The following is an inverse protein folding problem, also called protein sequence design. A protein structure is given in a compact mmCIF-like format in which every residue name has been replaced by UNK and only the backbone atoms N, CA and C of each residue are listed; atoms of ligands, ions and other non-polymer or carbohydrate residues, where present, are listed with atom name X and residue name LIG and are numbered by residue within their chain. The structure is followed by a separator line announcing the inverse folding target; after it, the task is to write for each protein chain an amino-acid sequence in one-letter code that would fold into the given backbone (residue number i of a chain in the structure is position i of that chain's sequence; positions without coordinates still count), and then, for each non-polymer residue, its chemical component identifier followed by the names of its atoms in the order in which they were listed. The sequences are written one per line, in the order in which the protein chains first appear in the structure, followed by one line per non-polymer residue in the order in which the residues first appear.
data_IF_470460021038
#
_entry.id   IF_470460021038
#
_cell.length_a   1.000
_cell.length_b   1.000
_cell.length_c   1.000
_cell.angle_alpha   90.00
_cell.angle_beta   90.00
_cell.angle_gamma   90.00
#
_symmetry.space_group_name_H-M   'P 1'
#
loop_
_entity.id
_entity.type
_entity.pdbx_description
1 polymer ?
#
# COMPACT_ATOMS: atom_id res chain seq x y z
N UNK A 1 14.01 3.30 -14.06
CA UNK A 1 14.48 4.82 -13.34
C UNK A 1 14.15 4.86 -11.65
N UNK A 2 13.01 4.22 -11.18
CA UNK A 2 13.48 4.01 -9.05
C UNK A 2 14.50 3.61 -9.22
N UNK A 3 15.31 2.31 -9.53
CA UNK A 3 16.84 1.98 -9.56
C UNK A 3 18.14 3.08 -9.33
N UNK A 4 17.85 3.76 -10.83
CA UNK A 4 18.79 4.61 -10.64
C UNK A 4 18.97 5.85 -9.72
N UNK A 5 17.96 6.19 -9.92
CA UNK A 5 17.43 7.22 -8.88
C UNK A 5 18.15 7.07 -7.13
N UNK A 6 17.59 5.91 -6.81
CA UNK A 6 18.41 4.85 -5.45
C UNK A 6 19.55 5.03 -5.63
N UNK A 7 20.22 4.83 -6.80
CA UNK A 7 21.83 4.80 -6.92
C UNK A 7 22.15 6.09 -6.78
N UNK A 8 21.53 6.97 -7.30
CA UNK A 8 21.68 8.46 -7.24
C UNK A 8 21.96 9.25 -5.91
N UNK A 9 20.65 9.02 -5.11
CA UNK A 9 20.65 9.28 -4.06
C UNK A 9 22.04 8.42 -2.69
N UNK A 10 21.93 7.22 -3.22
CA UNK A 10 23.30 7.06 -1.80
C UNK A 10 24.47 7.34 -2.84
N UNK A 11 24.49 7.87 -3.79
CA UNK A 11 26.15 7.96 -4.34
C UNK A 11 26.29 9.61 -3.56
N UNK A 12 25.08 10.75 -3.77
CA UNK A 12 25.19 11.96 -3.40
C UNK A 12 25.23 11.90 -1.25
N UNK A 13 24.44 10.57 -0.87
CA UNK A 13 24.76 10.71 0.52
C UNK A 13 26.07 10.20 1.56
N UNK A 14 26.27 9.37 0.10
CA UNK A 14 27.95 9.42 0.06
C UNK A 14 29.34 9.82 0.04
N UNK A 15 28.88 11.29 -0.70
CA UNK A 15 30.12 12.21 -1.09
C UNK A 15 29.98 13.18 -0.58
N UNK A 16 28.55 13.40 0.45
CA UNK A 16 28.42 14.52 1.43
C UNK A 16 28.94 13.69 3.05
N UNK A 17 28.38 12.42 3.21
CA UNK A 17 29.04 12.20 4.82
C UNK A 17 29.80 10.78 4.73
N UNK A 18 31.04 10.94 4.04
CA UNK A 18 31.36 9.68 3.84
C UNK A 18 31.21 8.14 3.99
N UNK A 19 30.25 7.74 4.16
CA UNK A 19 29.67 6.48 4.43
C UNK A 19 28.84 5.58 3.50
N UNK A 20 28.48 4.32 3.32
CA UNK A 20 27.92 3.53 2.93
C UNK A 20 26.67 3.29 3.98
N UNK A 21 26.46 3.08 4.90
CA UNK A 21 25.73 3.13 6.05
C UNK A 21 23.81 3.61 5.62
N UNK A 22 23.15 2.38 5.65
CA UNK A 22 21.92 2.73 5.37
C UNK A 22 21.55 3.56 7.12
N UNK A 23 21.91 3.24 8.36
CA UNK A 23 21.12 3.80 9.45
C UNK A 23 21.65 5.04 9.95
N UNK A 24 22.79 6.10 8.68
CA UNK A 24 22.99 7.31 9.08
C UNK A 24 22.24 8.24 8.85
N UNK A 25 21.99 9.24 9.57
CA UNK A 25 21.65 10.37 9.58
C UNK A 25 21.85 10.96 7.95
N UNK A 26 20.42 10.48 7.07
CA UNK A 26 21.07 10.88 5.19
C UNK A 26 20.64 13.01 5.03
N UNK A 27 21.13 13.37 4.39
CA UNK A 27 21.08 14.88 4.26
C UNK A 27 19.40 14.81 3.58
N UNK A 28 18.68 16.33 3.47
CA UNK A 28 17.27 16.12 3.39
C UNK A 28 17.55 16.43 1.60
N UNK A 29 18.41 16.75 1.00
CA UNK A 29 18.14 16.36 -0.62
C UNK A 29 18.25 14.89 -1.25
N UNK A 30 19.28 13.58 -0.52
CA UNK A 30 19.38 12.33 -0.77
C UNK A 30 18.26 11.59 -0.03
N UNK A 31 17.35 12.37 0.92
CA UNK A 31 16.52 11.69 1.87
C UNK A 31 15.26 11.92 0.74
N UNK A 32 15.18 13.25 0.09
CA UNK A 32 13.80 13.56 -0.77
C UNK A 32 13.87 12.27 -1.93
N UNK A 33 15.03 12.48 -2.77
CA UNK A 33 15.36 11.86 -3.62
C UNK A 33 14.83 9.98 -3.34
N UNK A 34 15.58 9.53 -2.16
CA UNK A 34 15.51 8.53 -2.04
C UNK A 34 14.30 7.88 -1.62
N UNK A 35 13.42 8.73 -1.43
CA UNK A 35 11.90 8.24 -0.50
C UNK A 35 11.21 8.36 -1.87
N UNK A 36 11.20 9.47 -3.08
CA UNK A 36 10.77 9.19 -3.53
C UNK A 36 10.86 7.86 -4.83
N UNK A 37 12.23 7.77 -5.03
CA UNK A 37 12.59 6.27 -5.68
C UNK A 37 11.87 5.38 -5.37
N UNK A 38 11.89 5.14 -3.84
CA UNK A 38 11.17 4.02 -2.95
C UNK A 38 9.64 3.90 -3.34
N UNK A 39 9.51 5.18 -3.24
CA UNK A 39 7.51 5.53 -3.57
C UNK A 39 7.14 4.73 -4.80
N UNK A 40 7.99 5.07 -5.35
CA UNK A 40 7.87 4.60 -7.28
C UNK A 40 8.05 3.41 -7.36
N UNK A 41 8.65 2.42 -6.56
CA UNK A 41 9.15 1.21 -7.10
C UNK A 41 7.77 0.58 -5.72
N UNK A 42 7.06 1.09 -4.75
CA UNK A 42 5.60 0.63 -4.35
C UNK A 42 4.54 0.66 -4.86
N UNK A 43 4.72 1.73 -5.77
CA UNK A 43 3.34 1.92 -6.66
C UNK A 43 2.50 3.69 -6.13
N UNK A 44 2.95 3.98 -5.16
CA UNK A 44 2.13 5.22 -4.31
C UNK A 44 2.02 5.79 -5.42
N UNK A 45 0.73 6.85 -5.44
CA UNK A 45 0.14 8.25 -6.55
C UNK A 45 1.34 9.05 -6.17
N UNK A 46 2.12 9.77 -7.06
CA UNK A 46 1.53 9.69 -8.70
C UNK A 46 1.85 8.66 -9.50
N UNK A 47 3.03 7.80 -8.96
CA UNK A 47 3.85 7.18 -9.55
C UNK A 47 2.93 5.83 -9.76
N UNK A 48 1.71 5.63 -9.28
CA UNK A 48 0.85 4.71 -9.10
C UNK A 48 0.54 3.90 -10.70
N UNK A 49 0.37 4.27 -11.98
CA UNK A 49 0.07 4.14 -12.99
C UNK A 49 0.45 2.64 -13.59
N UNK A 50 1.43 2.15 -13.48
CA UNK A 50 1.99 1.12 -13.94
C UNK A 50 1.45 -0.12 -12.84
N UNK A 51 1.11 0.37 -12.37
CA UNK A 51 0.49 -1.31 -10.91
C UNK A 51 -0.46 -1.95 -11.26
N UNK A 52 -1.75 -1.00 -11.49
CA UNK A 52 -3.16 -1.29 -12.21
C UNK A 52 -2.69 -2.36 -13.49
N UNK A 53 -2.06 -1.68 -14.71
CA UNK A 53 -1.52 -2.18 -16.05
C UNK A 53 -1.12 -3.49 -15.94
N UNK A 54 -0.14 -3.77 -14.99
CA UNK A 54 0.92 -4.83 -14.77
C UNK A 54 0.20 -5.92 -14.32
N UNK A 55 -0.66 -5.58 -13.11
CA UNK A 55 -0.80 -6.67 -12.74
C UNK A 55 -2.51 -7.60 -13.47
N UNK A 56 -2.89 -7.01 -14.50
CA UNK A 56 -3.88 -7.17 -15.40
C UNK A 56 -3.25 -8.13 -16.35
N UNK A 57 -2.18 -7.90 -16.82
CA UNK A 57 -1.40 -8.57 -17.71
C UNK A 57 -1.11 -9.48 -17.41
N UNK A 58 -0.81 -9.75 -15.96
CA UNK A 58 -0.28 -11.20 -15.49
C UNK A 58 -1.36 -11.85 -15.04
N UNK A 59 -0.80 -13.43 -15.07
CA UNK A 59 -1.41 -14.29 -14.06
C UNK A 59 -2.04 -14.20 -12.73
N UNK A 60 -2.67 -14.61 -11.81
CA UNK A 60 -2.98 -14.65 -10.50
C UNK A 60 -1.84 -15.41 -9.77
N UNK A 61 -1.14 -15.92 -10.09
CA UNK A 61 -0.16 -16.47 -9.11
C UNK A 61 1.12 -15.49 -9.15
N UNK A 62 1.15 -15.02 -10.52
CA UNK A 62 3.01 -13.75 -10.79
C UNK A 62 1.98 -12.35 -9.69
N UNK A 63 0.80 -12.43 -9.93
CA UNK A 63 0.51 -11.23 -9.16
C UNK A 63 0.43 -11.26 -7.59
N UNK A 64 -0.08 -12.60 -6.99
CA UNK A 64 0.59 -12.43 -5.69
C UNK A 64 1.66 -11.93 -5.42
N UNK A 65 2.68 -12.61 -6.01
CA UNK A 65 4.18 -12.26 -5.75
C UNK A 65 4.67 -10.99 -5.83
N UNK A 66 3.78 -10.06 -7.03
CA UNK A 66 4.13 -8.86 -6.72
C UNK A 66 3.20 -7.95 -5.94
N UNK A 67 2.18 -8.19 -5.44
CA UNK A 67 1.71 -7.58 -4.43
C UNK A 67 2.19 -7.71 -3.29
N UNK A 68 3.05 -9.10 -2.94
CA UNK A 68 3.18 -9.32 -1.60
C UNK A 68 5.14 -9.10 -1.34
N UNK A 69 5.80 -10.08 -1.85
CA UNK A 69 6.97 -10.35 -2.39
C UNK A 69 7.47 -9.19 -2.63
N UNK A 70 7.40 -8.62 -3.58
CA UNK A 70 7.77 -7.34 -4.50
C UNK A 70 7.94 -6.14 -3.13
N UNK A 71 6.95 -5.97 -2.65
CA UNK A 71 6.54 -5.01 -1.56
C UNK A 71 7.34 -5.23 -0.24
N UNK A 72 7.89 -6.35 0.07
CA UNK A 72 8.89 -6.16 1.53
C UNK A 72 9.81 -5.60 1.25
N UNK A 73 10.79 -5.62 0.31
CA UNK A 73 12.21 -5.09 0.40
C UNK A 73 11.75 -3.19 0.10
N UNK A 74 11.20 -2.96 -0.60
CA UNK A 74 11.34 -1.36 -0.51
C UNK A 74 10.48 -0.98 0.66
N UNK A 75 9.30 -1.81 1.01
CA UNK A 75 8.99 -1.23 2.90
C UNK A 75 9.64 -1.30 3.21
N UNK A 76 10.67 -2.34 4.06
CA UNK A 76 11.71 -2.60 4.98
C UNK A 76 12.48 -0.87 4.70
N UNK A 77 13.39 -0.84 3.74
CA UNK A 77 14.09 0.67 3.59
C UNK A 77 13.49 1.32 3.68
N UNK A 78 12.33 2.06 3.62
CA UNK A 78 11.43 3.17 3.58
C UNK A 78 11.53 3.22 5.78
N UNK A 79 10.87 1.79 6.09
CA UNK A 79 10.92 2.15 7.17
C UNK A 79 12.58 2.36 8.07
N UNK A 80 13.56 1.76 7.32
CA UNK A 80 14.72 2.27 8.16
C UNK A 80 15.37 3.47 7.92
N UNK A 81 14.87 4.36 7.13
CA UNK A 81 14.64 5.35 6.68
C UNK A 81 13.78 6.55 7.21
N UNK A 82 12.93 5.67 8.19
CA UNK A 82 11.84 6.95 8.64
C UNK A 82 12.07 8.26 8.99
N UNK A 83 13.00 8.56 9.88
CA UNK A 83 13.31 9.13 10.93
C UNK A 83 13.91 10.48 9.47
N UNK A 84 14.28 10.31 8.47
CA UNK A 84 15.02 11.25 7.87
C UNK A 84 14.22 11.57 6.78
N UNK A 85 12.84 10.81 6.29
CA UNK A 85 12.06 11.32 5.57
C UNK A 85 10.98 12.53 5.76
N UNK A 86 10.90 13.58 4.84
CA UNK A 86 9.93 14.26 4.96
C UNK A 86 8.86 14.26 5.06
N UNK A 87 8.42 14.50 6.18
CA UNK A 87 6.53 14.21 6.71
C UNK A 87 5.50 15.12 5.67
N UNK A 88 6.05 16.22 5.06
CA UNK A 88 5.11 16.75 4.45
C UNK A 88 4.70 16.05 3.15
N UNK A 89 5.80 15.65 2.59
CA UNK A 89 5.51 14.53 1.07
C UNK A 89 5.41 13.62 2.03
N UNK A 90 5.28 12.87 2.78
CA UNK A 90 4.43 11.51 3.02
C UNK A 90 3.10 11.84 3.46
N UNK A 91 2.95 12.59 3.87
CA UNK A 91 1.25 12.94 4.19
C UNK A 91 0.56 13.55 2.87
N UNK A 92 1.69 14.12 1.93
CA UNK A 92 0.43 14.56 0.24
C UNK A 92 0.19 13.45 -0.04
N UNK A 93 1.68 12.29 -0.34
CA UNK A 93 1.56 11.44 -1.22
C UNK A 93 0.32 10.15 -0.37
N UNK A 94 0.40 9.86 0.65
CA UNK A 94 -0.51 9.35 1.26
C UNK A 94 -1.65 9.24 1.36
N UNK A 95 -2.40 10.78 1.17
CA UNK A 95 -3.29 11.21 0.98
C UNK A 95 -3.93 11.22 -0.72
N UNK A 96 -3.31 11.35 -1.49
CA UNK A 96 -3.35 11.30 -2.69
C UNK A 96 -3.74 9.88 -3.37
N UNK A 97 -1.92 9.05 -2.58
CA UNK A 97 -2.58 7.07 -2.71
C UNK A 97 -4.17 6.76 -1.95
N UNK A 98 -4.52 7.13 -1.23
CA UNK A 98 -6.21 6.62 -0.59
C UNK A 98 -7.03 7.37 -1.63
N UNK A 99 -7.58 8.71 -1.77
CA UNK A 99 -8.09 9.24 -2.92
C UNK A 99 -8.13 8.86 -4.36
N UNK A 100 -6.81 8.40 -4.79
CA UNK A 100 -6.49 7.21 -5.61
C UNK A 100 -7.19 6.35 -6.05
N UNK A 101 -6.39 5.85 -4.87
CA UNK A 101 -7.10 4.22 -4.88
C UNK A 101 -9.01 3.71 -5.00
N UNK A 102 -9.53 4.42 -4.15
CA UNK A 102 -10.79 4.33 -4.08
C UNK A 102 -11.31 5.12 -5.14
N UNK A 103 -10.87 6.04 -6.35
CA UNK A 103 -11.66 6.35 -7.04
C UNK A 103 -11.32 5.30 -8.36
N UNK A 104 -10.02 4.85 -8.11
CA UNK A 104 -9.86 3.98 -9.38
C UNK A 104 -10.17 2.67 -9.47
N UNK A 105 -10.89 2.12 -8.18
CA UNK A 105 -11.18 1.56 -7.73
C UNK A 105 -12.75 1.10 -8.33
N UNK A 106 -13.55 2.16 -8.27
CA UNK A 106 -14.96 1.96 -8.01
C UNK A 106 -15.32 2.12 -10.05
N UNK A 107 -14.57 2.15 -11.12
CA UNK A 107 -14.37 1.87 -12.10
C UNK A 107 -14.08 0.28 -12.63
N UNK A 108 -13.33 -0.46 -11.88
CA UNK A 108 -13.34 -1.73 -12.20
C UNK A 108 -13.72 -2.79 -12.38
N UNK A 109 -13.99 -3.49 -13.72
CA UNK A 109 -14.96 -5.10 -13.48
C UNK A 109 -13.98 -6.14 -13.48
N UNK A 110 -12.50 -6.03 -13.73
CA UNK A 110 -11.46 -6.63 -13.09
C UNK A 110 -10.91 -6.85 -12.27
N UNK A 111 -10.81 -7.85 -11.54
CA UNK A 111 -10.41 -8.66 -9.74
C UNK A 111 -9.53 -8.05 -9.68
N UNK A 112 -7.86 -8.61 -10.65
CA UNK A 112 -7.10 -7.89 -10.93
C UNK A 112 -6.36 -6.09 -10.92
N UNK A 113 -7.01 -5.57 -11.27
CA UNK A 113 -7.30 -4.09 -11.18
C UNK A 113 -7.85 -3.52 -9.97
N UNK A 114 -8.78 -3.75 -9.50
CA UNK A 114 -9.54 -3.90 -7.95
C UNK A 114 -8.39 -4.17 -7.00
N UNK A 115 -7.84 -5.30 -7.09
CA UNK A 115 -6.64 -5.59 -6.16
C UNK A 115 -5.54 -4.44 -6.15
N UNK A 116 -5.20 -3.69 -7.37
CA UNK A 116 -4.40 -3.00 -7.56
C UNK A 116 -4.30 -1.63 -7.00
N UNK A 117 -5.73 -1.50 -7.22
CA UNK A 117 -5.85 -0.10 -6.45
C UNK A 117 -6.02 0.13 -5.06
N UNK A 118 -6.89 -1.54 -4.13
CA UNK A 118 -6.82 -1.46 -3.30
C UNK A 118 -5.52 -1.45 -2.74
N UNK A 119 -4.18 -2.02 -3.28
CA UNK A 119 -2.83 -2.14 -2.71
C UNK A 119 -2.64 -0.64 -2.56
N UNK A 120 -2.82 0.42 -3.76
CA UNK A 120 -2.29 1.21 -3.81
C UNK A 120 -3.18 2.21 -2.67
N UNK A 121 -3.99 2.24 -2.25
CA UNK A 121 -4.88 2.92 -1.32
C UNK A 121 -4.77 2.47 0.61
N UNK A 122 -3.99 1.41 0.30
CA UNK A 122 -3.60 0.54 1.91
C UNK A 122 -1.65 0.89 1.81
N UNK A 123 -1.27 1.52 0.62
CA UNK A 123 -0.03 2.16 0.93
C UNK A 123 -0.14 3.64 1.15
N UNK A 124 -1.22 3.92 0.44
CA UNK A 124 -1.36 5.30 1.37
C UNK A 124 -1.44 5.45 2.74
N UNK A 125 -2.37 4.61 3.52
CA UNK A 125 -2.18 4.60 4.71
C UNK A 125 -0.85 4.40 5.39
N UNK A 126 0.15 3.48 4.72
CA UNK A 126 1.19 2.95 5.92
C UNK A 126 2.20 4.13 5.35
N UNK A 127 2.37 5.13 3.92
CA UNK A 127 2.79 5.79 3.92
C UNK A 127 2.85 7.06 4.69
N UNK A 128 1.46 7.36 4.98
CA UNK A 128 0.91 8.72 6.20
C UNK A 128 1.49 8.49 7.60
N UNK A 129 1.80 7.25 7.74
CA UNK A 129 2.29 6.99 9.21
C UNK A 129 3.23 6.60 9.63
N UNK A 130 4.14 6.61 8.64
CA UNK A 130 5.46 5.95 8.52
C UNK A 130 6.72 6.61 9.47
N UNK A 131 6.92 8.31 9.25
CA UNK A 131 7.71 8.97 10.13
C UNK A 131 6.91 9.34 11.82
N UNK A 132 5.48 8.88 11.47
CA UNK A 132 5.08 9.21 13.24
C UNK A 132 5.29 8.21 13.80
N UNK A 133 5.05 6.61 13.08
CA UNK A 133 4.99 5.48 14.36
C UNK A 133 5.65 4.37 13.53
N UNK A 134 6.58 3.95 12.97
CA UNK A 134 7.14 3.25 11.99
C UNK A 134 6.79 2.11 12.18
N UNK A 135 6.63 1.45 13.11
CA UNK A 135 5.66 0.60 13.89
C UNK A 135 4.20 0.00 13.54
N UNK A 136 3.80 1.15 13.58
CA UNK A 136 2.35 0.87 13.16
C UNK A 136 2.13 0.78 11.42
N UNK A 137 3.00 0.76 10.41
CA UNK A 137 3.10 0.90 9.30
C UNK A 137 3.83 -0.86 9.04
N UNK A 138 4.28 -1.22 10.04
CA UNK A 138 4.94 -2.71 9.63
C UNK A 138 3.97 -3.62 10.17
N UNK A 139 2.95 -3.13 11.11
CA UNK A 139 1.85 -3.79 11.55
C UNK A 139 0.61 -3.76 10.33
N UNK A 140 0.40 -2.67 9.86
CA UNK A 140 -0.16 -2.75 8.85
C UNK A 140 -0.22 -3.24 7.42
N UNK A 141 1.62 -3.55 7.24
CA UNK A 141 1.78 -4.46 6.13
C UNK A 141 2.07 -5.39 6.31
N UNK A 142 2.14 -6.01 7.15
CA UNK A 142 1.67 -7.56 7.64
C UNK A 142 0.32 -7.98 7.68
N UNK A 143 -0.58 -7.13 7.98
CA UNK A 143 -2.22 -7.33 8.20
C UNK A 143 -2.64 -7.33 6.55
N UNK A 144 -1.99 -6.60 5.62
CA UNK A 144 -1.84 -6.29 4.12
C UNK A 144 -1.39 -7.38 2.97
N UNK A 145 -0.36 -7.87 3.84
CA UNK A 145 0.17 -9.00 2.98
C UNK A 145 -0.51 -10.24 3.45
N UNK A 146 -0.92 -10.65 4.70
CA UNK A 146 -2.32 -11.59 4.97
C UNK A 146 -3.52 -11.72 4.06
N UNK A 147 -3.93 -9.75 4.45
CA UNK A 147 -5.29 -10.10 3.37
C UNK A 147 -5.38 -10.36 2.08
N UNK A 148 -4.21 -9.76 1.65
CA UNK A 148 -3.86 -10.15 0.17
C UNK A 148 -3.81 -11.33 -0.68
N UNK A 149 -2.67 -11.59 0.47
CA UNK A 149 -2.43 -13.36 0.29
C UNK A 149 -3.44 -14.06 0.13
N UNK A 150 -4.45 -14.23 1.36
CA UNK A 150 -5.48 -14.92 1.56
C UNK A 150 -6.41 -15.07 0.08
N UNK A 151 -7.03 -13.11 -0.70
CA UNK A 151 -8.02 -13.37 -1.55
C UNK A 151 -7.28 -13.48 -2.85
N UNK A 152 -5.82 -13.48 -3.48
CA UNK A 152 -5.43 -14.30 -4.95
C UNK A 152 -5.44 -15.61 -4.32
N UNK A 153 -5.16 -16.22 -3.37
CA UNK A 153 -5.42 -17.71 -3.10
C UNK A 153 -6.81 -18.16 -3.38
N UNK A 154 -7.55 -17.36 -2.81
CA UNK A 154 -9.37 -17.78 -3.16
C UNK A 154 -9.61 -17.71 -4.79
N UNK A 155 -9.36 -16.43 -5.16
CA UNK A 155 -9.46 -16.48 -6.66
C UNK A 155 -8.66 -17.69 -7.46
N UNK A 156 -7.31 -17.62 -7.03
CA UNK A 156 -6.93 -19.00 -8.03
C UNK A 156 -7.61 -20.31 -7.64
N UNK A 157 -7.66 -20.49 -6.56
CA UNK A 157 -8.61 -21.49 -6.51
C UNK A 157 -9.84 -21.62 -6.86
N UNK A 158 -10.89 -20.80 -7.23
CA UNK A 158 -12.04 -20.57 -8.04
C UNK A 158 -11.79 -20.06 -9.45
N UNK A 159 -10.59 -20.10 -9.85
CA UNK A 159 -10.34 -19.44 -11.26
C UNK A 159 -10.75 -18.28 -11.71
N UNK A 160 -10.98 -17.63 -10.72
CA UNK A 160 -12.36 -16.09 -11.50
C UNK A 160 -10.72 -14.77 -11.84
N UNK A 161 -11.37 -14.32 -12.63
CA UNK A 161 -10.68 -12.93 -13.08
C UNK A 161 -11.40 -11.45 -13.48
N UNK A 162 -12.62 -11.62 -13.32
CA UNK A 162 -13.91 -11.15 -13.47
C UNK A 162 -14.72 -10.69 -12.17
N UNK A 163 -15.43 -10.04 -12.01
CA UNK A 163 -16.83 -9.74 -10.95
C UNK A 163 -18.06 -10.53 -11.47
N UNK A 164 -17.96 -10.80 -12.49
CA UNK A 164 -19.09 -11.81 -13.11
C UNK A 164 -18.39 -13.23 -13.15
N UNK A 165 -17.78 -13.65 -13.22
CA UNK A 165 -16.69 -14.89 -12.84
C UNK A 165 -17.51 -15.22 -11.48
N UNK A 166 -16.90 -14.50 -10.52
CA UNK A 166 -17.03 -14.68 -8.57
C UNK A 166 -18.38 -14.75 -8.64
N UNK A 167 -19.39 -14.24 -8.98
CA UNK A 167 -20.66 -14.00 -9.19
C UNK A 167 -21.36 -15.69 -9.01
N UNK A 168 -20.87 -16.00 -10.37
CA UNK A 168 -21.09 -17.73 -10.69
C UNK A 168 -20.73 -18.79 -9.80
N UNK A 169 -19.60 -18.64 -9.13
CA UNK A 169 -18.97 -19.45 -7.96
C UNK A 169 -19.38 -19.78 -7.00
N UNK A 170 -20.61 -19.33 -6.73
CA UNK A 170 -21.74 -19.48 -5.26
C UNK A 170 -21.95 -20.63 -5.27
N UNK A 171 -22.68 -21.27 -6.22
CA UNK A 171 -23.35 -22.44 -6.93
C UNK A 171 -22.26 -23.89 -6.58
N UNK A 172 -21.04 -23.15 -7.11
CA UNK A 172 -19.94 -23.92 -6.94
C UNK A 172 -19.29 -24.44 -5.42
N UNK A 173 -18.54 -23.47 -4.97
CA UNK A 173 -17.95 -23.58 -3.89
C UNK A 173 -18.57 -22.05 -2.83
N UNK A 174 -19.81 -22.44 -2.04
CA UNK A 174 -20.36 -21.60 -1.29
C UNK A 174 -19.60 -21.09 0.02
N UNK A 175 -18.30 -21.98 0.33
CA UNK A 175 -17.48 -21.57 1.64
C UNK A 175 -16.88 -20.74 1.20
N UNK A 176 -16.35 -21.10 0.15
CA UNK A 176 -15.05 -20.56 -0.20
C UNK A 176 -15.50 -18.70 -0.88
N UNK A 177 -16.22 -18.84 -1.50
CA UNK A 177 -17.39 -17.35 -1.95
C UNK A 177 -17.18 -16.63 -0.66
N UNK A 178 -18.24 -16.81 0.59
CA UNK A 178 -18.21 -16.60 1.78
C UNK A 178 -16.88 -16.23 2.55
N UNK A 179 -16.24 -16.66 2.43
CA UNK A 179 -15.05 -16.54 2.68
C UNK A 179 -13.84 -15.27 2.21
N UNK A 180 -13.93 -15.39 0.48
CA UNK A 180 -13.89 -13.93 -0.28
C UNK A 180 -14.71 -12.85 -0.06
N UNK A 181 -15.98 -12.95 0.01
CA UNK A 181 -16.63 -11.69 0.78
C UNK A 181 -16.00 -11.13 2.35
N UNK A 182 -15.91 -11.91 3.23
CA UNK A 182 -15.45 -11.57 4.63
C UNK A 182 -14.48 -11.14 4.27
N UNK A 183 -13.12 -11.55 3.39
CA UNK A 183 -11.66 -10.60 3.15
C UNK A 183 -11.30 -9.34 2.43
N UNK A 184 -12.71 -9.18 2.12
CA UNK A 184 -12.93 -7.83 1.01
C UNK A 184 -13.67 -7.09 1.69
N UNK A 185 -14.24 -7.45 2.92
CA UNK A 185 -14.84 -6.48 3.81
C UNK A 185 -13.91 -6.56 4.77
N UNK A 186 -12.47 -6.88 5.16
CA UNK A 186 -11.71 -6.84 5.80
C UNK A 186 -10.54 -5.77 4.98
N UNK A 187 -10.44 -6.10 4.26
CA UNK A 187 -9.67 -5.13 2.91
C UNK A 187 -10.04 -3.44 3.48
N UNK A 188 -11.54 -3.62 3.01
CA UNK A 188 -11.86 -1.87 2.83
C UNK A 188 -12.25 -1.53 4.33
N UNK A 189 -12.05 -2.47 5.60
CA UNK A 189 -11.43 -2.36 7.12
C UNK A 189 -12.82 -1.64 7.53
N UNK A 190 -13.93 -2.60 7.67
CA UNK A 190 -15.43 -2.73 8.52
C UNK A 190 -14.91 -2.94 9.50
N UNK A 191 -15.61 -2.00 11.11
CA UNK A 191 -15.69 -2.84 11.99
C UNK A 191 -16.96 -4.08 11.62
N UNK A 192 -16.60 -5.45 12.71
CA UNK A 192 -15.47 -5.94 13.31
C UNK A 192 -14.28 -6.36 12.74
N UNK A 193 -14.49 -6.67 11.84
CA UNK A 193 -12.97 -7.22 10.93
C UNK A 193 -11.41 -6.60 11.26
N UNK A 194 -10.55 -7.67 10.76
CA UNK A 194 -9.07 -7.19 11.30
C UNK A 194 -8.34 -6.07 10.56
N UNK A 195 -8.84 -5.28 9.74
CA UNK A 195 -8.53 -4.77 8.80
C UNK A 195 -8.78 -3.29 8.97
N UNK A 196 -10.20 -3.17 10.37
CA UNK A 196 -10.78 -1.88 10.67
C UNK A 196 -9.20 -1.31 11.41
N UNK A 197 -8.47 -2.26 12.49
CA UNK A 197 -7.53 -1.79 13.54
C UNK A 197 -6.48 -1.13 13.19
N UNK A 198 -6.10 -1.27 12.09
CA UNK A 198 -4.84 -0.34 11.74
C UNK A 198 -5.52 1.05 11.31
N UNK A 199 -6.29 1.07 10.54
CA UNK A 199 -6.88 2.12 9.94
C UNK A 199 -7.31 3.03 11.45
N UNK A 200 -8.01 2.53 12.29
CA UNK A 200 -8.42 3.18 13.51
C UNK A 200 -7.43 3.28 14.30
N UNK A 201 -6.00 2.93 14.50
CA UNK A 201 -4.68 2.86 15.22
C UNK A 201 -4.31 4.01 14.62
N UNK A 202 -4.30 3.96 13.17
CA UNK A 202 -3.48 5.31 12.31
C UNK A 202 -3.59 6.71 12.59
N UNK A 203 -5.36 6.67 12.70
CA UNK A 203 -6.16 8.22 12.83
C UNK A 203 -5.68 7.82 14.23
N UNK A 204 -6.12 7.48 14.92
CA UNK A 204 -5.36 8.05 16.82
C UNK A 204 -3.95 8.36 16.65
N UNK A 205 -3.13 7.68 16.13
CA UNK A 205 -1.42 8.33 16.16
C UNK A 205 -2.14 9.74 15.56
N UNK A 206 -2.60 10.17 14.35
CA UNK A 206 -2.51 11.14 13.96
C UNK A 206 -3.28 12.36 14.58
N UNK A 207 -4.22 12.21 15.16
CA UNK A 207 -4.89 13.15 16.02
C UNK A 207 -4.03 12.95 17.51
N UNK A 208 -3.26 12.27 17.61
CA UNK A 208 -2.12 12.37 19.05
C UNK A 208 -1.23 13.40 18.47
N UNK A 209 -0.91 13.38 17.30
CA UNK A 209 0.31 14.35 16.76
C UNK A 209 -0.34 15.82 16.21
N UNK A 210 -1.75 16.06 16.60
CA UNK A 210 -2.38 17.73 16.03
C UNK A 210 -2.60 17.51 14.76
N UNK A 211 -2.42 16.02 14.03
CA UNK A 211 -3.08 15.79 12.45
C UNK A 211 -4.52 15.92 12.43
N UNK A 212 -5.37 16.32 13.07
CA UNK A 212 -6.91 16.10 13.33
C UNK A 212 -7.71 16.55 11.62
N UNK A 213 -7.15 17.41 11.28
CA UNK A 213 -7.56 17.74 10.06
C UNK A 213 -7.32 16.59 8.59
N UNK A 214 -6.17 16.41 8.37
CA UNK A 214 -5.45 15.39 7.67
C UNK A 214 -6.35 13.96 8.25
N UNK A 215 -6.23 13.63 9.49
CA UNK A 215 -7.15 12.45 9.54
C UNK A 215 -8.22 12.15 9.39
N UNK A 216 -9.04 13.10 9.50
CA UNK A 216 -10.63 13.58 9.23
C UNK A 216 -10.33 13.14 7.34
N UNK A 217 -9.63 13.95 6.74
CA UNK A 217 -9.71 13.76 5.17
C UNK A 217 -9.10 12.16 4.95
N UNK A 218 -7.96 11.47 5.35
CA UNK A 218 -8.03 10.61 5.07
C UNK A 218 -8.81 9.33 5.31
N UNK A 219 -9.76 9.38 6.42
CA UNK A 219 -10.84 8.76 6.72
C UNK A 219 -11.74 9.00 5.59
N UNK A 220 -12.54 10.23 5.23
CA UNK A 220 -13.31 10.64 4.09
C UNK A 220 -13.25 9.49 3.04
N UNK A 221 -11.69 9.40 2.72
CA UNK A 221 -11.03 9.20 1.24
C UNK A 221 -11.43 7.51 1.68
N UNK A 222 -11.31 6.73 2.97
CA UNK A 222 -11.42 5.41 3.10
C UNK A 222 -13.09 4.59 3.01
N UNK A 223 -14.08 5.85 3.19
CA UNK A 223 -15.09 5.53 2.75
C UNK A 223 -15.59 5.18 1.00
N UNK A 224 -15.08 5.86 0.14
CA UNK A 224 -14.55 5.51 -1.34
C UNK A 224 -14.06 4.30 -1.94
N UNK A 225 -13.66 3.77 -1.10
CA UNK A 225 -12.64 2.18 -1.01
C UNK A 225 -13.55 0.97 -0.42
N UNK A 226 -14.29 1.66 0.27
CA UNK A 226 -15.36 0.35 0.92
C UNK A 226 -16.71 0.00 0.23
#
# INVERSE_FOLDING_TARGET
AASALILFASTINAWTTGEWMITTSIDPAPALLMSIAILMKLGVAPFHFWLPEVLQGLSLQTGLILSTWQKLAPMALLIQLSESVNLNLLLLLGLLSTMIGGWGGINQTQIRKILAFSSIAHLGWMVAVLKLFPQLTLFNFILYVLMTSTLFLTFLSLNTKNIYELSTSWPKAPTLTALSLLTLLSLSGLPPLTGFIPKWLIAQEMVKQDLTMFAFLILLSTLLSL
#
